data_IF_645036958914
#
_entry.id   IF_645036958914
#
_cell.length_a   1.000
_cell.length_b   1.000
_cell.length_c   1.000
_cell.angle_alpha   90.00
_cell.angle_beta   90.00
_cell.angle_gamma   90.00
#
_symmetry.space_group_name_H-M   'P 1'
#
loop_
_entity.id
_entity.type
_entity.pdbx_description
1 polymer ?
#
# COMPACT_ATOMS: atom_id res chain seq x y z
N UNK A 1 -24.16 -1.53 12.04
CA UNK A 1 -22.43 -1.50 11.17
C UNK A 1 -21.89 -2.43 10.91
N UNK A 2 -21.75 -2.81 9.35
CA UNK A 2 -21.39 -4.21 9.34
C UNK A 2 -19.84 -4.55 9.72
N UNK A 3 -19.65 -5.59 9.56
CA UNK A 3 -18.38 -6.28 10.36
C UNK A 3 -17.11 -5.54 9.93
N UNK A 4 -17.23 -5.68 8.46
CA UNK A 4 -15.96 -5.14 7.44
C UNK A 4 -15.98 -3.36 8.19
N UNK A 5 -16.97 -2.46 8.25
CA UNK A 5 -16.65 -0.91 8.73
C UNK A 5 -16.43 -1.19 10.00
N UNK A 6 -16.56 -2.15 10.78
CA UNK A 6 -15.94 -2.63 12.02
C UNK A 6 -14.43 -2.18 12.15
N UNK A 7 -14.23 -3.34 11.72
CA UNK A 7 -12.58 -3.88 11.78
C UNK A 7 -11.88 -2.66 11.23
N UNK A 8 -12.14 -2.39 9.81
CA UNK A 8 -11.62 -0.58 9.43
C UNK A 8 -11.31 0.12 10.37
N UNK A 9 -12.72 0.64 11.17
CA UNK A 9 -12.33 1.57 11.86
C UNK A 9 -11.66 1.52 13.10
N UNK A 10 -11.02 0.18 13.78
CA UNK A 10 -10.18 -0.02 14.66
C UNK A 10 -8.73 0.27 14.18
N UNK A 11 -8.61 -0.25 12.88
CA UNK A 11 -7.28 0.00 12.05
C UNK A 11 -6.48 1.46 11.83
N UNK A 12 -7.57 2.38 11.46
CA UNK A 12 -7.46 3.64 11.14
C UNK A 12 -6.68 4.43 11.82
N UNK A 13 -6.94 4.60 13.22
CA UNK A 13 -6.11 5.00 14.24
C UNK A 13 -4.78 4.75 14.23
N UNK A 14 -4.35 3.75 13.85
CA UNK A 14 -2.87 3.02 14.80
C UNK A 14 -2.24 3.24 13.15
N UNK A 15 -2.83 3.41 11.99
CA UNK A 15 -2.17 3.81 10.28
C UNK A 15 -2.23 5.57 10.40
N UNK A 16 -2.75 6.17 10.55
CA UNK A 16 -2.60 7.60 11.38
C UNK A 16 -1.51 8.17 11.74
N UNK A 17 -1.37 7.18 13.39
CA UNK A 17 -0.72 7.04 13.98
C UNK A 17 0.87 7.10 13.24
N UNK A 18 0.83 6.09 12.55
CA UNK A 18 2.25 5.37 11.94
C UNK A 18 2.61 6.36 11.05
N UNK A 19 1.70 6.76 9.94
CA UNK A 19 1.94 7.69 9.04
C UNK A 19 2.48 9.04 9.56
N UNK A 20 2.23 9.43 10.80
CA UNK A 20 2.34 11.03 11.25
C UNK A 20 4.10 10.38 11.93
N UNK A 21 4.43 9.14 12.94
CA UNK A 21 5.30 9.00 13.45
C UNK A 21 6.53 9.14 12.37
N UNK A 22 5.92 8.01 11.11
CA UNK A 22 7.03 8.58 9.93
C UNK A 22 7.29 9.75 9.16
N UNK A 23 6.42 10.76 8.95
CA UNK A 23 7.22 12.49 8.96
C UNK A 23 7.50 12.81 9.76
N UNK A 24 7.17 12.40 11.45
CA UNK A 24 8.09 13.48 12.26
C UNK A 24 9.29 12.83 12.04
N UNK A 25 9.99 11.59 12.30
CA UNK A 25 11.19 10.55 11.97
C UNK A 25 11.56 11.34 10.62
N UNK A 26 11.02 11.13 9.31
CA UNK A 26 12.25 11.17 8.28
C UNK A 26 11.23 12.11 6.71
N UNK A 27 10.25 13.10 7.33
CA UNK A 27 9.94 13.72 6.58
C UNK A 27 10.77 14.57 5.85
N UNK A 28 12.02 15.10 6.24
CA UNK A 28 13.12 15.80 5.23
C UNK A 28 13.93 14.24 4.24
N UNK A 29 13.52 13.55 4.55
CA UNK A 29 14.06 12.17 3.56
C UNK A 29 14.37 12.29 2.16
N UNK A 30 15.45 12.40 1.35
CA UNK A 30 15.16 12.10 0.18
C UNK A 30 14.76 11.02 -0.28
N UNK A 31 13.46 10.89 -1.21
CA UNK A 31 13.16 9.74 -1.22
C UNK A 31 13.54 8.90 -3.01
N UNK A 32 13.53 9.99 -4.10
CA UNK A 32 13.82 10.09 -4.73
C UNK A 32 14.26 11.65 -5.64
N UNK A 33 15.58 11.30 -6.46
CA UNK A 33 16.03 12.75 -7.06
C UNK A 33 15.24 12.66 -8.93
N UNK A 34 14.69 13.57 -8.71
CA UNK A 34 14.20 13.62 -10.07
C UNK A 34 14.68 14.84 -11.40
N UNK A 35 15.12 13.80 -12.53
CA UNK A 35 15.69 14.62 -13.52
C UNK A 35 14.87 15.52 -14.26
N UNK A 36 15.09 16.49 -15.25
CA UNK A 36 14.38 16.84 -16.62
C UNK A 36 13.98 16.03 -17.26
N UNK A 37 14.18 14.71 -17.59
CA UNK A 37 13.94 14.15 -18.23
C UNK A 37 12.71 12.97 -17.88
N UNK A 38 12.76 12.73 -16.41
CA UNK A 38 11.47 11.92 -16.08
C UNK A 38 10.39 12.91 -15.45
N UNK A 39 10.92 13.85 -15.34
CA UNK A 39 9.70 15.33 -15.67
C UNK A 39 8.72 15.16 -16.68
N UNK A 40 9.20 15.05 -17.70
CA UNK A 40 8.69 15.43 -19.31
C UNK A 40 8.44 13.73 -19.76
N UNK A 41 9.14 12.41 -19.47
CA UNK A 41 9.11 11.03 -19.72
C UNK A 41 7.40 10.51 -18.87
N UNK A 42 6.91 11.10 -17.92
CA UNK A 42 5.87 10.96 -17.11
C UNK A 42 6.21 10.15 -15.65
N UNK A 43 7.00 11.00 -15.07
CA UNK A 43 7.59 10.33 -13.65
C UNK A 43 7.93 8.73 -13.84
N UNK A 44 8.86 8.13 -14.86
CA UNK A 44 9.19 6.93 -14.75
C UNK A 44 10.34 7.09 -13.73
N UNK A 45 9.70 5.85 -12.89
CA UNK A 45 10.81 5.51 -12.05
C UNK A 45 11.17 6.74 -10.62
N UNK A 46 9.79 7.74 -10.60
CA UNK A 46 10.23 8.32 -9.38
C UNK A 46 9.23 7.94 -8.81
N UNK A 47 9.41 8.17 -7.77
CA UNK A 47 8.44 7.53 -6.63
C UNK A 47 7.93 8.61 -5.54
N UNK A 48 6.88 9.08 -6.41
CA UNK A 48 5.62 10.09 -6.15
C UNK A 48 4.67 9.79 -5.30
N UNK A 49 4.04 8.50 -4.84
CA UNK A 49 3.44 8.38 -3.99
C UNK A 49 3.09 7.21 -3.30
N UNK A 50 2.30 7.30 -2.13
CA UNK A 50 2.08 6.14 -1.33
C UNK A 50 0.80 4.91 -1.66
N UNK A 51 1.27 3.81 -1.73
CA UNK A 51 0.17 3.10 -1.84
C UNK A 51 0.54 2.00 -1.02
N UNK A 52 -0.17 1.77 0.03
CA UNK A 52 -0.44 0.77 1.21
C UNK A 52 -1.10 -0.94 0.77
N UNK A 53 -1.90 -0.71 -0.33
CA UNK A 53 -2.72 -1.92 -0.20
C UNK A 53 -1.95 -2.90 -0.82
N UNK A 54 -0.78 -2.34 -2.37
CA UNK A 54 0.06 -3.57 -3.31
C UNK A 54 1.17 -2.98 -3.80
N UNK A 55 2.11 -3.84 -4.16
CA UNK A 55 3.47 -3.33 -4.58
C UNK A 55 3.52 -4.73 -5.41
N UNK A 56 4.32 -3.95 -6.57
CA UNK A 56 4.87 -4.83 -7.97
C UNK A 56 6.27 -4.96 -7.33
N UNK A 57 6.99 -6.42 -7.28
CA UNK A 57 8.01 -6.59 -7.33
C UNK A 57 8.59 -7.16 -8.59
N UNK A 58 9.80 -7.03 -9.22
CA UNK A 58 10.25 -7.86 -10.60
C UNK A 58 10.32 -9.04 -10.59
N UNK A 59 10.74 -9.35 -8.93
CA UNK A 59 10.84 -11.58 -9.07
C UNK A 59 9.48 -12.08 -9.19
N UNK A 60 9.01 -11.19 -7.49
CA UNK A 60 7.50 -11.85 -7.02
C UNK A 60 6.07 -11.56 -7.89
N UNK A 61 6.26 -10.33 -8.76
CA UNK A 61 5.07 -9.96 -9.08
C UNK A 61 4.08 -8.92 -8.27
N UNK A 62 2.80 -9.25 -8.40
CA UNK A 62 2.02 -8.16 -7.46
C UNK A 62 1.82 -9.06 -6.37
N UNK A 63 2.30 -7.95 -5.03
CA UNK A 63 2.14 -8.55 -4.10
C UNK A 63 1.21 -7.50 -3.22
N UNK A 64 -0.12 -8.32 -2.36
CA UNK A 64 -1.26 -7.38 -1.56
C UNK A 64 -0.82 -8.03 -0.27
N UNK A 65 -0.95 -6.72 0.45
CA UNK A 65 -1.00 -6.82 1.55
C UNK A 65 -0.40 -7.55 2.51
N UNK A 66 1.22 -7.73 1.74
CA UNK A 66 2.55 -8.39 2.17
C UNK A 66 1.79 -10.48 1.73
N UNK A 67 0.96 -10.38 0.74
CA UNK A 67 0.97 -12.14 0.56
C UNK A 67 1.21 -11.90 -1.49
N UNK A 68 1.89 -12.44 -1.90
CA UNK A 68 1.97 -12.89 -3.20
C UNK A 68 0.84 -13.11 -4.68
N UNK A 69 0.21 -12.90 -5.31
CA UNK A 69 -0.70 -12.92 -5.83
C UNK A 69 -0.82 -14.59 -6.16
N UNK A 70 0.12 -14.90 -6.30
CA UNK A 70 0.57 -16.54 -6.53
C UNK A 70 -0.36 -17.38 -5.60
N UNK A 71 0.08 -17.15 -4.60
CA UNK A 71 -0.23 -17.42 -2.89
C UNK A 71 -2.13 -17.36 -2.65
N UNK A 72 -2.56 -16.55 -3.13
CA UNK A 72 -4.23 -16.09 -2.92
C UNK A 72 -4.71 -16.03 -4.26
N UNK A 73 -4.61 -16.99 -5.10
CA UNK A 73 -5.76 -17.55 -6.38
C UNK A 73 -6.44 -17.95 -6.02
N UNK A 74 -6.55 -18.29 -4.79
CA UNK A 74 -8.12 -19.14 -4.40
C UNK A 74 -9.33 -18.42 -3.65
N UNK A 75 -8.91 -17.32 -3.19
CA UNK A 75 -9.95 -16.48 -2.49
C UNK A 75 -10.27 -15.75 -3.43
N UNK A 76 -12.20 -15.20 -2.81
CA UNK A 76 -12.87 -14.49 -3.60
C UNK A 76 -12.82 -13.12 -3.83
N UNK A 77 -13.19 -12.17 -5.04
CA UNK A 77 -12.83 -11.36 -4.89
C UNK A 77 -13.40 -10.54 -3.87
N UNK A 78 -14.72 -10.86 -3.21
CA UNK A 78 -15.28 -9.82 -1.74
C UNK A 78 -14.04 -10.46 -0.74
N UNK A 79 -13.25 -11.37 -0.65
CA UNK A 79 -12.48 -11.72 0.28
C UNK A 79 -10.82 -10.47 -0.04
N UNK A 80 -10.88 -10.61 -1.60
CA UNK A 80 -10.13 -9.26 -1.70
C UNK A 80 -9.78 -8.22 -1.40
N UNK A 81 -11.17 -8.13 -1.99
CA UNK A 81 -11.44 -6.20 -1.13
C UNK A 81 -11.66 -6.22 0.59
N UNK A 82 -11.81 -7.54 1.25
CA UNK A 82 -11.81 -6.96 2.23
C UNK A 82 -9.96 -7.20 2.99
N UNK A 83 -9.43 -7.82 2.16
CA UNK A 83 -7.78 -8.11 2.45
C UNK A 83 -7.29 -6.48 2.00
N UNK A 84 -7.77 -6.00 0.78
CA UNK A 84 -7.27 -4.82 0.29
C UNK A 84 -7.88 -3.90 1.36
N UNK A 85 -8.57 -4.00 2.37
CA UNK A 85 -9.53 -2.67 3.25
C UNK A 85 -8.59 -3.07 4.63
N UNK A 86 -8.11 -4.18 5.38
CA UNK A 86 -8.45 -4.61 6.19
C UNK A 86 -6.76 -4.90 6.49
N UNK A 87 -6.26 -5.63 5.54
CA UNK A 87 -4.85 -5.99 5.69
C UNK A 87 -4.99 -7.58 6.42
N UNK A 88 -6.25 -8.07 6.55
CA UNK A 88 -6.54 -9.58 6.87
C UNK A 88 -7.46 -10.23 5.97
N UNK A 89 -7.09 -11.48 5.46
CA UNK A 89 -8.11 -12.28 5.46
C UNK A 89 -9.62 -12.53 6.07
N UNK A 90 -10.90 -12.49 5.54
CA UNK A 90 -11.82 -12.70 6.15
C UNK A 90 -12.18 -13.74 6.97
#
# INVERSE_FOLDING_TARGET
>A
MSTLQKTLSKKIPDWRYEAKQLLEEKGDKVVSNVTVAQAYGGMRGVKGLVCDTSAVSPDSGLIIRGRPLLEITDILPEEVFYLLLTGDLP
#
